data_IF_574910664188
#
_entry.id   IF_574910664188
#
_cell.length_a   1.000
_cell.length_b   1.000
_cell.length_c   1.000
_cell.angle_alpha   90.00
_cell.angle_beta   90.00
_cell.angle_gamma   90.00
#
_symmetry.space_group_name_H-M   'P 1'
#
loop_
_entity.id
_entity.type
_entity.pdbx_description
1 polymer ?
#
# COMPACT_ATOMS: atom_id res chain seq x y z
N UNK A 1 -1.45 57.22 -17.54
CA UNK A 1 -0.85 56.27 -17.11
C UNK A 1 -0.98 54.97 -16.22
N UNK A 2 -1.88 54.11 -17.48
CA UNK A 2 -2.71 52.72 -16.57
C UNK A 2 -1.76 52.05 -16.54
N UNK A 3 -1.29 51.16 -15.49
CA UNK A 3 -0.60 49.78 -14.92
C UNK A 3 -2.04 48.57 -15.22
N UNK A 4 -2.23 47.88 -16.68
CA UNK A 4 -2.72 46.97 -16.65
C UNK A 4 -2.43 45.54 -15.73
N UNK A 5 -3.31 45.56 -14.59
CA UNK A 5 -3.07 44.06 -14.25
C UNK A 5 -3.58 43.23 -15.09
N UNK A 6 -2.42 41.95 -15.44
CA UNK A 6 -2.83 40.99 -15.82
C UNK A 6 -3.14 40.09 -15.31
N UNK A 7 -4.62 39.57 -15.21
CA UNK A 7 -4.84 38.58 -14.75
C UNK A 7 -4.74 37.29 -15.59
N UNK A 8 -4.41 36.69 -14.73
CA UNK A 8 -3.83 35.42 -15.39
C UNK A 8 -4.82 34.59 -15.14
N UNK A 9 -5.05 34.32 -16.53
CA UNK A 9 -6.56 33.48 -16.84
C UNK A 9 -6.24 31.81 -16.21
N UNK A 10 -7.23 31.05 -15.81
CA UNK A 10 -6.88 29.91 -15.41
C UNK A 10 -6.46 28.69 -16.11
N UNK A 11 -5.31 28.45 -16.35
CA UNK A 11 -4.85 27.63 -17.49
C UNK A 11 -5.98 26.38 -17.08
N UNK A 12 -6.31 25.99 -18.38
CA UNK A 12 -7.15 24.92 -19.12
C UNK A 12 -6.62 23.60 -18.17
N UNK A 13 -7.74 22.76 -17.81
CA UNK A 13 -7.56 21.02 -16.93
C UNK A 13 -7.13 20.36 -17.77
N UNK A 14 -5.47 20.61 -17.99
CA UNK A 14 -4.78 19.28 -18.45
C UNK A 14 -5.49 17.92 -17.84
N UNK A 15 -6.05 17.46 -18.52
CA UNK A 15 -6.51 16.05 -18.05
C UNK A 15 -5.34 15.46 -17.27
N UNK A 16 -4.99 15.38 -16.04
CA UNK A 16 -3.68 14.18 -15.66
C UNK A 16 -3.74 12.77 -15.85
N UNK A 17 -3.80 12.77 -16.76
CA UNK A 17 -3.64 11.40 -17.64
C UNK A 17 -2.65 10.27 -15.97
N UNK A 18 -3.59 9.96 -14.97
CA UNK A 18 -3.00 9.08 -14.07
C UNK A 18 -2.65 8.01 -14.40
N UNK A 19 -1.45 7.49 -14.54
CA UNK A 19 -1.14 6.17 -14.89
C UNK A 19 -0.69 5.50 -13.48
N UNK A 20 -1.90 5.04 -13.06
CA UNK A 20 -1.66 4.23 -11.47
C UNK A 20 -0.84 2.97 -12.36
N UNK A 21 0.28 2.85 -11.77
CA UNK A 21 1.31 1.42 -12.05
C UNK A 21 0.20 0.87 -11.15
N UNK A 22 -0.15 0.00 -11.87
CA UNK A 22 -0.86 -1.43 -10.83
C UNK A 22 0.34 -2.15 -10.39
N UNK A 23 0.23 -2.95 -9.52
CA UNK A 23 0.75 -3.88 -9.29
C UNK A 23 0.23 -5.08 -8.40
N UNK A 24 0.93 -6.20 -8.43
CA UNK A 24 -0.19 -7.09 -8.16
C UNK A 24 -0.79 -7.11 -6.38
N UNK A 25 0.36 -6.75 -5.63
CA UNK A 25 -0.68 -6.22 -4.34
C UNK A 25 -1.60 -5.16 -4.65
N UNK A 26 -1.72 -4.55 -5.32
CA UNK A 26 -2.57 -3.17 -5.18
C UNK A 26 -3.90 -4.11 -6.11
N UNK A 27 -3.64 -4.69 -6.96
CA UNK A 27 -4.90 -5.46 -7.28
C UNK A 27 -5.18 -6.25 -6.75
N UNK A 28 -4.48 -7.46 -6.01
CA UNK A 28 -5.21 -8.07 -5.59
C UNK A 28 -5.89 -7.43 -4.46
N UNK A 29 -5.87 -6.57 -3.04
CA UNK A 29 -5.84 -5.98 -2.50
C UNK A 29 -6.74 -5.21 -2.98
N UNK A 30 -7.39 -4.83 -4.14
CA UNK A 30 -8.82 -3.86 -4.78
C UNK A 30 -9.60 -4.77 -4.25
N UNK A 31 -9.76 -5.97 -4.69
CA UNK A 31 -11.08 -7.42 -4.44
C UNK A 31 -11.34 -7.28 -2.78
N UNK A 32 -12.51 -7.11 -2.65
CA UNK A 32 -13.05 -6.57 -1.40
C UNK A 32 -12.72 -8.21 -0.39
N UNK A 33 -12.70 -9.32 -0.77
CA UNK A 33 -12.75 -10.78 -0.61
C UNK A 33 -11.20 -10.70 -0.14
N UNK A 34 -10.06 -10.16 -0.75
CA UNK A 34 -8.67 -10.42 -0.48
C UNK A 34 -8.49 -9.41 0.28
N UNK A 35 -8.63 -8.28 0.66
CA UNK A 35 -8.54 -7.13 1.63
C UNK A 35 -9.44 -7.87 3.15
N UNK A 36 -10.45 -8.52 2.78
CA UNK A 36 -10.93 -8.47 4.21
C UNK A 36 -10.13 -10.07 4.84
N UNK A 37 -9.28 -10.94 3.94
CA UNK A 37 -8.74 -12.19 4.49
C UNK A 37 -7.15 -11.14 4.81
N UNK A 38 -6.64 -9.87 4.25
CA UNK A 38 -5.72 -9.21 4.63
C UNK A 38 -5.90 -8.28 5.87
N UNK A 39 -7.43 -7.91 6.59
CA UNK A 39 -7.56 -7.61 7.89
C UNK A 39 -7.36 -8.11 8.95
N UNK A 40 -8.17 -9.68 8.59
CA UNK A 40 -8.41 -10.52 9.42
C UNK A 40 -6.90 -10.84 9.59
N UNK A 41 -6.00 -11.37 8.55
CA UNK A 41 -4.28 -11.63 8.94
C UNK A 41 -3.86 -10.40 10.13
N UNK A 42 -4.11 -9.05 9.85
CA UNK A 42 -3.77 -8.41 10.80
C UNK A 42 -3.98 -8.02 12.32
N UNK A 43 -5.83 -8.96 12.26
CA UNK A 43 -6.61 -8.44 13.17
C UNK A 43 -7.05 -10.21 13.51
N UNK A 44 -6.53 -11.10 13.67
CA UNK A 44 -7.48 -12.40 13.49
C UNK A 44 -8.64 -12.32 14.82
N UNK A 45 -8.19 -11.52 15.52
CA UNK A 45 -9.44 -11.15 16.94
C UNK A 45 -10.63 -10.50 16.19
N UNK A 46 -10.93 -9.95 15.28
CA UNK A 46 -11.85 -9.36 14.78
C UNK A 46 -12.60 -10.36 13.73
N UNK A 47 -13.00 -11.41 14.24
CA UNK A 47 -13.71 -12.44 13.26
C UNK A 47 -15.22 -12.01 12.56
N UNK A 48 -15.94 -11.33 13.45
CA UNK A 48 -17.38 -10.58 12.82
C UNK A 48 -17.28 -9.46 11.92
N UNK A 49 -16.45 -9.08 11.79
CA UNK A 49 -15.66 -7.63 10.53
C UNK A 49 -16.34 -9.21 9.29
N UNK A 50 -16.95 -8.48 8.09
CA UNK A 50 -16.96 -8.43 6.47
C UNK A 50 -17.06 -7.67 5.84
N UNK A 51 -17.00 -7.73 4.47
CA UNK A 51 -16.74 -6.95 3.32
C UNK A 51 -17.32 -5.46 3.50
N UNK A 52 -18.57 -5.68 3.84
CA UNK A 52 -19.45 -4.18 4.00
C UNK A 52 -18.74 -3.61 5.04
N UNK A 53 -18.09 -3.96 6.20
CA UNK A 53 -17.87 -3.30 7.07
C UNK A 53 -16.20 -2.41 6.57
N UNK A 54 -15.69 -3.04 5.48
CA UNK A 54 -14.60 -2.64 5.09
C UNK A 54 -14.48 -1.65 4.13
N UNK A 55 -14.33 0.16 4.38
CA UNK A 55 -14.73 1.08 3.15
C UNK A 55 -12.97 1.10 3.06
N UNK A 56 -13.36 1.38 1.52
CA UNK A 56 -11.95 1.38 0.88
C UNK A 56 -11.76 2.90 1.08
N UNK A 57 -11.02 3.39 1.45
CA UNK A 57 -10.06 5.20 1.51
C UNK A 57 -9.06 5.12 0.17
N UNK A 58 -10.05 5.22 -0.97
CA UNK A 58 -9.51 5.56 -1.95
C UNK A 58 -8.79 6.72 -1.86
N UNK A 59 -7.79 6.93 -1.34
CA UNK A 59 -6.62 7.97 -1.22
C UNK A 59 -6.26 8.19 -2.58
N UNK A 60 -7.00 9.14 -2.93
CA UNK A 60 -6.12 10.13 -4.58
C UNK A 60 -5.10 10.14 -3.91
N UNK A 61 -3.59 9.40 -4.35
CA UNK A 61 -2.36 10.17 -4.29
C UNK A 61 -2.00 11.30 -4.82
N UNK A 62 -2.77 12.59 -4.92
CA UNK A 62 -2.70 13.57 -5.31
C UNK A 62 -1.28 14.58 -4.95
N UNK A 63 -0.97 14.34 -3.67
CA UNK A 63 0.60 15.41 -3.28
C UNK A 63 1.86 14.82 -3.98
N UNK A 64 1.94 13.08 -4.14
CA UNK A 64 3.02 12.47 -4.68
C UNK A 64 2.69 12.12 -5.96
N UNK A 65 3.35 12.82 -6.98
CA UNK A 65 3.12 12.56 -8.76
C UNK A 65 4.26 11.30 -8.50
N UNK A 66 4.13 10.67 -7.86
CA UNK A 66 4.98 9.15 -7.53
C UNK A 66 4.06 7.93 -7.08
N UNK A 67 3.88 7.18 -8.45
CA UNK A 67 3.23 5.53 -8.28
C UNK A 67 3.61 4.59 -6.90
N UNK A 68 3.19 4.67 -6.15
CA UNK A 68 3.75 3.49 -4.93
C UNK A 68 2.49 2.95 -4.63
N UNK A 69 2.90 1.54 -4.39
CA UNK A 69 1.62 0.33 -4.76
C UNK A 69 0.93 0.43 -2.71
N UNK A 70 0.35 1.39 -2.65
CA UNK A 70 0.25 1.99 -1.10
C UNK A 70 -1.18 1.35 -0.59
N UNK A 71 -1.68 1.36 0.32
CA UNK A 71 -3.36 0.45 0.39
C UNK A 71 -3.47 1.17 1.44
N UNK A 72 -4.75 2.24 1.41
CA UNK A 72 -5.17 2.45 2.47
C UNK A 72 -6.89 1.91 2.83
N UNK A 73 -7.40 1.86 3.98
CA UNK A 73 -8.64 1.37 4.08
C UNK A 73 -9.14 1.53 5.47
N UNK A 74 -10.95 1.89 6.04
CA UNK A 74 -11.44 1.62 7.04
C UNK A 74 -12.08 0.75 7.74
N UNK A 75 -11.59 0.29 8.77
CA UNK A 75 -12.62 -0.71 9.62
C UNK A 75 -12.89 -0.06 11.07
N UNK A 76 -14.44 0.57 10.82
CA UNK A 76 -15.04 1.11 11.81
C UNK A 76 -14.12 2.46 11.92
N UNK A 77 -13.29 2.50 13.09
CA UNK A 77 -12.77 3.91 13.61
C UNK A 77 -11.18 3.68 13.50
N UNK A 78 -10.81 2.58 13.14
CA UNK A 78 -9.26 2.24 12.20
C UNK A 78 -9.42 2.41 10.93
N UNK A 79 -8.48 3.59 10.49
CA UNK A 79 -7.52 3.69 9.94
C UNK A 79 -6.07 2.99 9.53
N UNK A 80 -6.16 1.81 8.64
CA UNK A 80 -5.21 1.08 8.44
C UNK A 80 -3.94 1.38 7.05
N UNK A 81 -3.45 1.81 7.46
CA UNK A 81 -2.70 2.70 6.09
C UNK A 81 -1.40 1.38 5.49
N UNK A 82 -1.30 0.22 4.82
CA UNK A 82 -0.21 -0.58 4.32
C UNK A 82 1.06 0.44 3.44
N UNK A 83 1.90 0.30 3.87
CA UNK A 83 2.56 1.12 3.08
C UNK A 83 3.68 -0.29 2.17
N UNK A 84 3.60 -0.12 0.84
CA UNK A 84 4.00 -1.22 -0.05
C UNK A 84 4.87 -2.60 0.69
N UNK A 85 4.58 -3.83 0.26
CA UNK A 85 5.89 -4.46 -0.12
C UNK A 85 6.87 -4.45 -0.93
N UNK A 86 8.05 -3.68 0.18
CA UNK A 86 8.93 -3.60 -0.55
C UNK A 86 10.34 -4.76 -0.40
N UNK A 87 10.58 -5.12 -1.36
CA UNK A 87 12.07 -5.95 -1.87
C UNK A 87 13.55 -5.12 -1.00
N UNK A 88 13.70 -3.98 -1.56
CA UNK A 88 14.34 -3.04 -0.85
C UNK A 88 14.37 -2.34 0.71
N UNK A 89 15.28 -2.49 1.38
CA UNK A 89 14.95 -2.22 2.71
C UNK A 89 15.59 -0.80 3.09
N UNK A 90 14.51 0.65 3.03
CA UNK A 90 14.47 1.67 3.70
C UNK A 90 14.03 2.45 4.86
N UNK A 91 14.47 2.93 5.82
CA UNK A 91 13.84 3.53 6.48
C UNK A 91 13.25 4.70 6.29
N UNK A 92 12.89 5.64 5.43
CA UNK A 92 12.21 6.38 4.63
C UNK A 92 11.16 5.96 4.77
N UNK A 93 10.32 4.54 4.71
CA UNK A 93 9.19 4.33 5.09
C UNK A 93 8.25 5.06 5.89
N UNK A 94 9.43 5.65 7.11
CA UNK A 94 8.61 6.62 8.10
C UNK A 94 8.13 7.45 8.32
N UNK A 95 8.66 8.17 7.28
CA UNK A 95 8.65 9.85 6.97
C UNK A 95 7.44 9.88 5.58
N UNK A 96 7.49 8.65 4.65
CA UNK A 96 6.42 8.04 3.72
C UNK A 96 5.43 8.22 4.18
N UNK A 97 5.09 7.33 5.29
CA UNK A 97 3.62 6.74 6.18
C UNK A 97 3.31 7.67 7.15
N UNK A 98 4.31 8.71 7.20
CA UNK A 98 3.78 10.04 7.86
C UNK A 98 2.80 10.99 6.75
N UNK A 99 3.53 11.19 5.84
CA UNK A 99 2.97 12.01 4.73
C UNK A 99 1.80 11.72 4.25
N UNK A 100 1.27 10.53 3.91
CA UNK A 100 0.26 9.49 3.52
C UNK A 100 -0.54 9.80 4.98
N UNK A 101 -0.29 9.26 6.35
CA UNK A 101 -1.01 9.59 6.86
C UNK A 101 -2.29 11.06 7.15
N UNK A 102 -1.35 11.77 6.82
CA UNK A 102 -1.51 13.62 7.07
C UNK A 102 -2.66 13.76 5.99
N UNK A 103 -2.07 13.15 4.92
CA UNK A 103 -2.90 13.36 3.58
C UNK A 103 -4.36 12.53 3.32
N UNK A 104 -4.56 11.33 4.03
CA UNK A 104 -5.47 10.77 4.61
C UNK A 104 -6.20 11.75 5.19
N UNK A 105 -5.65 11.63 6.44
CA UNK A 105 -6.92 12.64 7.45
C UNK A 105 -7.30 14.06 6.95
N UNK A 106 -6.51 14.66 6.51
CA UNK A 106 -6.99 15.63 5.48
C UNK A 106 -8.15 15.61 4.86
N UNK A 107 -7.87 14.78 3.63
CA UNK A 107 -9.05 14.28 3.15
C UNK A 107 -10.55 13.21 4.00
N UNK A 108 -10.62 13.13 4.91
CA UNK A 108 -11.23 12.45 5.97
C UNK A 108 -11.45 13.69 6.35
N UNK A 109 -11.61 14.28 7.05
CA UNK A 109 -12.00 15.59 7.51
C UNK A 109 -12.35 16.49 6.74
N UNK A 110 -12.41 16.41 5.50
CA UNK A 110 -13.14 17.13 4.22
C UNK A 110 -14.41 17.03 4.17
N UNK A 111 -14.23 15.30 3.91
CA UNK A 111 -15.36 14.20 3.37
C UNK A 111 -16.47 14.24 4.45
N UNK A 112 -15.75 14.26 5.89
CA UNK A 112 -16.52 13.72 6.69
C UNK A 112 -17.29 15.72 7.16
N UNK A 113 -16.90 16.36 6.78
CA UNK A 113 -17.65 17.89 6.72
C UNK A 113 -17.12 18.27 7.76
N UNK A 114 -15.93 18.03 8.87
CA UNK A 114 -15.24 18.76 9.79
C UNK A 114 -15.10 19.84 9.73
N UNK A 115 -14.51 20.53 10.67
CA UNK A 115 -14.27 22.31 10.92
C UNK A 115 -12.88 22.43 11.46
N UNK A 116 -12.02 21.92 10.80
CA UNK A 116 -10.29 21.49 11.88
C UNK A 116 -9.68 23.44 11.98
N UNK A 117 -10.33 24.15 11.97
CA UNK A 117 -10.26 25.66 11.73
C UNK A 117 -11.49 26.08 13.42
N UNK A 118 -12.29 25.30 13.97
CA UNK A 118 -13.54 25.13 14.65
C UNK A 118 -12.90 24.82 16.16
N UNK A 119 -13.76 25.59 16.86
CA UNK A 119 -13.62 25.12 18.46
C UNK A 119 -14.21 23.53 18.68
N UNK A 120 -14.49 23.07 17.97
CA UNK A 120 -14.82 21.58 18.39
C UNK A 120 -14.30 21.18 17.66
N UNK A 121 -13.62 20.42 18.62
CA UNK A 121 -12.47 18.34 18.55
C UNK A 121 -13.03 18.03 17.29
N UNK A 122 -12.14 17.82 15.92
CA UNK A 122 -12.18 16.67 14.93
C UNK A 122 -12.10 15.37 16.02
N UNK A 123 -12.95 14.75 15.24
CA UNK A 123 -12.66 12.55 14.90
C UNK A 123 -12.05 12.55 14.11
N UNK A 124 -10.86 11.99 14.43
CA UNK A 124 -10.10 11.09 13.63
C UNK A 124 -10.11 9.66 13.44
N UNK A 125 -10.38 8.97 12.75
CA UNK A 125 -9.66 7.42 13.03
C UNK A 125 -8.39 6.81 13.04
N UNK A 126 -8.18 6.23 13.95
CA UNK A 126 -7.27 5.90 14.59
C UNK A 126 -5.96 5.20 13.80
N UNK A 127 -4.82 5.56 13.60
CA UNK A 127 -3.95 4.96 12.71
C UNK A 127 -3.18 3.63 12.87
N UNK A 128 -3.09 2.70 11.98
CA UNK A 128 -2.41 1.84 12.15
C UNK A 128 -1.34 1.69 10.89
N UNK A 129 -0.34 1.61 11.56
CA UNK A 129 0.56 1.86 9.94
C UNK A 129 1.74 0.34 9.46
N UNK A 130 1.24 0.05 8.39
CA UNK A 130 1.80 -1.60 8.49
C UNK A 130 2.87 -1.37 6.93
N UNK A 131 3.97 -2.14 7.28
CA UNK A 131 5.08 -2.41 6.46
C UNK A 131 4.74 -4.53 6.07
N UNK A 132 4.35 -4.66 4.51
CA UNK A 132 5.10 -6.16 4.39
C UNK A 132 6.29 -5.97 3.50
N UNK A 133 7.28 -6.39 4.11
CA UNK A 133 8.84 -6.92 3.89
C UNK A 133 9.19 -8.00 2.96
N UNK A 134 9.10 -7.77 1.99
CA UNK A 134 9.42 -8.98 0.60
C UNK A 134 10.86 -9.32 0.42
N UNK A 135 11.63 -8.81 0.62
CA UNK A 135 13.04 -8.63 0.71
C UNK A 135 14.48 -9.13 1.91
N UNK A 136 15.24 -9.66 1.13
CA UNK A 136 15.79 -10.70 2.21
C UNK A 136 17.29 -10.11 2.91
N UNK A 137 16.65 -10.29 4.19
CA UNK A 137 17.13 -9.28 5.49
C UNK A 137 17.24 -10.15 6.52
N UNK A 138 18.81 -10.33 7.05
CA UNK A 138 18.88 -11.17 8.16
C UNK A 138 18.41 -10.69 9.76
N UNK A 139 18.44 -9.02 9.70
CA UNK A 139 17.82 -8.57 11.36
C UNK A 139 16.41 -8.15 10.58
N UNK A 140 15.57 -8.56 11.59
CA UNK A 140 13.80 -8.52 11.01
C UNK A 140 12.66 -7.76 12.17
N UNK A 141 13.27 -6.32 12.44
CA UNK A 141 12.52 -6.05 13.86
C UNK A 141 10.87 -5.56 13.63
N UNK A 142 10.54 -6.02 14.43
CA UNK A 142 9.36 -5.91 14.54
C UNK A 142 8.30 -4.59 14.28
N UNK A 143 9.05 -3.73 14.75
CA UNK A 143 8.52 -1.90 14.43
C UNK A 143 10.01 -1.46 14.17
N UNK A 144 9.68 0.22 13.18
CA UNK A 144 10.50 0.62 12.66
C UNK A 144 9.44 2.33 13.74
N UNK A 145 10.61 2.92 14.40
CA UNK A 145 10.26 4.35 14.72
C UNK A 145 10.90 5.31 14.09
N UNK A 146 10.51 6.57 14.08
CA UNK A 146 10.86 7.41 13.20
C UNK A 146 12.00 8.03 14.09
N UNK A 147 11.81 8.51 15.65
CA UNK A 147 12.84 8.82 16.78
C UNK A 147 14.07 7.85 16.35
N UNK A 148 13.57 6.76 16.53
CA UNK A 148 14.91 5.58 16.58
C UNK A 148 16.05 5.71 15.60
N UNK A 149 15.25 5.87 14.09
CA UNK A 149 15.95 5.11 12.65
C UNK A 149 15.95 6.85 12.27
N UNK A 150 15.40 7.94 12.35
CA UNK A 150 15.90 9.19 11.43
C UNK A 150 16.40 10.06 12.56
N UNK A 151 16.09 10.27 14.11
CA UNK A 151 16.48 11.04 14.64
C UNK A 151 17.52 10.55 15.59
N UNK A 152 18.00 9.28 15.77
CA UNK A 152 19.10 8.96 16.51
C UNK A 152 18.32 8.37 17.94
N UNK A 153 16.90 8.15 18.12
CA UNK A 153 16.47 7.93 19.57
C UNK A 153 16.24 9.20 20.48
N UNK A 154 16.57 10.33 19.69
CA UNK A 154 16.09 11.59 20.71
C UNK A 154 14.25 11.85 20.73
N UNK A 155 13.97 11.60 21.63
CA UNK A 155 12.54 12.18 22.11
C UNK A 155 12.11 13.78 20.62
N UNK A 156 11.03 13.06 20.32
CA UNK A 156 10.46 13.92 19.22
C UNK A 156 8.71 14.31 19.63
N UNK A 157 8.34 15.85 19.12
CA UNK A 157 7.20 15.81 19.32
C UNK A 157 6.19 14.99 18.01
N UNK A 158 6.72 14.50 17.48
CA UNK A 158 5.61 13.29 16.20
C UNK A 158 6.36 11.92 16.24
N UNK A 159 6.13 11.38 16.78
CA UNK A 159 6.40 9.55 16.70
C UNK A 159 5.54 8.93 15.25
N UNK A 160 6.34 8.04 14.69
CA UNK A 160 5.66 7.29 14.11
C UNK A 160 6.40 5.73 14.29
N UNK A 161 5.37 5.35 14.13
CA UNK A 161 5.71 3.80 14.55
C UNK A 161 4.74 2.84 13.44
N UNK A 162 5.74 2.30 12.62
CA UNK A 162 4.94 1.21 11.39
C UNK A 162 5.40 0.08 12.00
N UNK A 163 4.65 -0.72 11.87
CA UNK A 163 4.74 -2.69 12.04
C UNK A 163 5.20 -3.20 11.19
N UNK A 164 6.20 -3.88 10.70
CA UNK A 164 7.00 -4.62 9.99
C UNK A 164 6.41 -6.24 9.85
N UNK A 165 5.98 -6.94 8.67
CA UNK A 165 5.35 -7.77 8.22
C UNK A 165 6.07 -8.36 7.56
N UNK A 166 6.69 -9.39 7.57
CA UNK A 166 7.68 -10.53 6.61
C UNK A 166 7.25 -11.50 6.17
N UNK A 167 6.42 -12.65 7.03
CA UNK A 167 5.88 -14.01 6.62
C UNK A 167 4.45 -14.17 6.58
N UNK A 168 3.61 -13.74 7.33
CA UNK A 168 2.33 -13.83 7.58
C UNK A 168 2.47 -15.27 8.48
N UNK A 169 0.84 -15.47 8.72
CA UNK A 169 0.79 -16.77 9.24
C UNK A 169 0.65 -17.95 7.82
N UNK A 170 0.70 -18.99 8.40
CA UNK A 170 0.46 -20.27 7.72
C UNK A 170 -0.59 -20.29 6.87
N UNK A 171 -0.45 -20.39 5.85
CA UNK A 171 -1.85 -19.99 4.94
C UNK A 171 -2.59 -19.17 5.11
N UNK A 172 -2.16 -17.88 5.54
CA UNK A 172 -3.11 -16.81 5.25
C UNK A 172 -3.00 -15.99 4.28
N UNK A 173 -3.50 -15.16 3.91
CA UNK A 173 -3.14 -14.13 2.65
C UNK A 173 -1.54 -13.47 2.28
N UNK A 174 -1.63 -12.96 3.17
CA UNK A 174 -0.15 -12.01 3.37
C UNK A 174 1.38 -13.19 3.48
N UNK A 175 1.16 -14.42 3.52
CA UNK A 175 2.21 -15.54 3.45
C UNK A 175 2.11 -16.07 2.05
N UNK A 176 0.81 -16.27 1.91
CA UNK A 176 0.90 -16.70 0.12
C UNK A 176 1.83 -15.28 -0.92
N UNK A 177 1.01 -14.57 0.02
CA UNK A 177 1.87 -12.77 -1.29
C UNK A 177 3.34 -13.07 -1.22
N UNK A 178 3.45 -13.31 -0.11
CA UNK A 178 5.11 -13.17 0.26
C UNK A 178 5.77 -14.43 -0.19
N UNK A 179 5.40 -15.61 -0.24
CA UNK A 179 5.56 -16.80 -1.40
C UNK A 179 5.54 -16.30 -2.43
N UNK A 180 4.68 -15.87 -2.74
CA UNK A 180 4.42 -15.48 -4.46
C UNK A 180 5.77 -14.46 -5.00
N UNK A 181 5.95 -13.72 -4.07
CA UNK A 181 7.00 -12.73 -4.45
C UNK A 181 8.39 -13.57 -4.30
N UNK A 182 8.79 -14.42 -3.84
CA UNK A 182 9.61 -15.12 -3.58
C UNK A 182 9.76 -15.75 -4.79
N UNK A 183 8.65 -16.67 -4.93
CA UNK A 183 8.76 -17.48 -6.41
C UNK A 183 9.32 -16.60 -7.75
N UNK A 184 8.29 -15.48 -7.69
CA UNK A 184 8.86 -14.45 -8.94
C UNK A 184 10.40 -14.51 -9.24
N UNK A 185 10.85 -13.79 -7.57
CA UNK A 185 11.99 -13.31 -7.55
C UNK A 185 13.27 -14.84 -8.24
N UNK A 186 12.72 -15.88 -7.66
CA UNK A 186 13.71 -16.85 -8.36
C UNK A 186 13.21 -16.86 -9.49
N UNK A 187 12.26 -17.37 -10.31
CA UNK A 187 11.64 -17.60 -11.62
C UNK A 187 12.67 -16.69 -12.54
N UNK A 188 12.79 -15.11 -11.79
CA UNK A 188 13.29 -13.92 -12.66
C UNK A 188 14.58 -14.23 -12.74
N UNK A 189 15.15 -14.56 -11.78
CA UNK A 189 16.99 -14.71 -11.42
C UNK A 189 17.19 -16.00 -12.59
N UNK A 190 16.21 -17.12 -12.94
CA UNK A 190 16.35 -18.49 -13.32
C UNK A 190 16.69 -17.76 -15.66
N UNK A 191 15.03 -17.68 -15.46
CA UNK A 191 14.60 -16.91 -17.09
C UNK A 191 15.04 -15.70 -17.14
N UNK A 192 15.22 -14.47 -16.41
CA UNK A 192 15.19 -13.13 -16.33
C UNK A 192 14.15 -12.80 -16.61
N UNK A 193 13.83 -11.28 -16.74
CA UNK A 193 12.89 -10.01 -16.85
C UNK A 193 11.85 -10.46 -18.25
N UNK A 194 11.58 -12.24 -18.09
CA UNK A 194 10.82 -12.68 -19.01
C UNK A 194 9.27 -12.81 -19.36
N UNK A 195 8.41 -13.09 -20.44
CA UNK A 195 6.97 -13.55 -20.40
C UNK A 195 6.87 -15.10 -19.42
N UNK A 196 8.09 -15.66 -20.32
CA UNK A 196 8.71 -17.25 -19.26
C UNK A 196 8.88 -16.89 -18.05
N UNK A 197 9.74 -16.30 -17.43
CA UNK A 197 9.56 -16.28 -16.06
C UNK A 197 8.39 -16.11 -14.96
N UNK A 198 7.10 -15.11 -15.41
CA UNK A 198 5.88 -14.88 -14.94
C UNK A 198 5.04 -16.28 -15.33
N UNK A 199 4.92 -16.51 -16.28
CA UNK A 199 4.07 -17.94 -16.80
C UNK A 199 4.18 -19.02 -15.18
N UNK A 200 5.99 -19.01 -15.94
CA UNK A 200 6.13 -20.38 -14.71
C UNK A 200 5.89 -19.78 -12.84
N UNK A 201 6.12 -18.80 -12.80
CA UNK A 201 5.66 -18.24 -11.24
C UNK A 201 4.09 -18.41 -11.20
N UNK A 202 3.15 -17.96 -12.09
CA UNK A 202 2.14 -17.97 -12.22
C UNK A 202 1.31 -19.89 -11.76
N UNK A 203 2.01 -20.53 -12.96
CA UNK A 203 2.27 -22.05 -12.93
C UNK A 203 2.72 -22.76 -11.24
N UNK A 204 3.63 -22.26 -11.01
CA UNK A 204 4.01 -22.71 -9.48
C UNK A 204 3.05 -22.66 -8.11
N UNK A 205 2.43 -21.38 -8.60
CA UNK A 205 2.09 -20.62 -7.54
C UNK A 205 0.54 -21.47 -7.47
N UNK A 206 0.00 -21.70 -8.53
CA UNK A 206 -1.29 -22.32 -8.66
C UNK A 206 -1.49 -23.82 -8.35
N UNK A 207 -0.17 -24.98 -8.64
CA UNK A 207 0.27 -26.05 -8.63
C UNK A 207 0.65 -26.02 -6.87
N UNK A 208 1.11 -25.20 -6.01
CA UNK A 208 1.12 -25.17 -4.62
C UNK A 208 0.27 -24.11 -3.56
N UNK A 209 -0.88 -24.27 -4.03
CA UNK A 209 -2.12 -23.67 -3.81
C UNK A 209 -1.59 -21.95 -3.69
N UNK A 210 -0.72 -21.56 -3.62
CA UNK A 210 -0.61 -20.04 -3.50
C UNK A 210 -1.17 -19.13 -4.51
N UNK A 211 -2.32 -18.42 -3.45
CA UNK A 211 -2.78 -17.36 -4.68
C UNK A 211 -3.97 -17.63 -5.29
N UNK A 212 -4.03 -19.07 -5.43
CA UNK A 212 -4.60 -20.01 -6.45
C UNK A 212 -5.81 -19.46 -7.57
N UNK A 213 -7.14 -19.01 -6.34
CA UNK A 213 -8.30 -18.67 -6.96
C UNK A 213 -7.73 -17.05 -7.42
N UNK A 214 -7.04 -15.94 -6.99
CA UNK A 214 -6.98 -15.23 -7.28
C UNK A 214 -6.16 -15.35 -9.16
N UNK A 215 -4.55 -15.86 -9.04
CA UNK A 215 -4.21 -16.45 -10.41
C UNK A 215 -5.30 -17.07 -11.47
N UNK A 216 -6.05 -17.72 -10.89
CA UNK A 216 -7.17 -18.46 -11.87
C UNK A 216 -8.11 -17.70 -12.79
N UNK A 217 -8.33 -16.51 -11.88
CA UNK A 217 -9.55 -15.60 -12.09
C UNK A 217 -8.94 -14.55 -12.77
N UNK A 218 -7.61 -14.23 -12.85
CA UNK A 218 -7.19 -12.97 -13.28
C UNK A 218 -5.54 -12.87 -13.86
N UNK A 219 -5.13 -13.97 -14.34
CA UNK A 219 -4.37 -14.75 -15.06
C UNK A 219 -3.46 -13.79 -15.95
N UNK A 220 -4.49 -12.94 -16.86
CA UNK A 220 -4.35 -11.90 -17.95
C UNK A 220 -3.68 -10.81 -17.58
N UNK A 221 -4.61 -10.22 -16.45
CA UNK A 221 -4.41 -9.41 -15.71
C UNK A 221 -2.70 -9.52 -14.99
N UNK A 222 -2.43 -10.29 -14.76
CA UNK A 222 -1.48 -10.62 -13.29
C UNK A 222 -0.11 -10.25 -14.35
N UNK A 223 -0.53 -11.15 -15.37
CA UNK A 223 0.74 -11.40 -16.73
C UNK A 223 1.13 -10.03 -17.46
N UNK A 224 -0.04 -9.17 -17.18
CA UNK A 224 0.11 -8.01 -17.91
C UNK A 224 0.44 -7.02 -16.89
N UNK A 225 0.34 -6.88 -16.03
CA UNK A 225 0.86 -6.35 -15.10
C UNK A 225 2.42 -6.75 -14.83
N UNK A 226 2.65 -7.31 -14.21
CA UNK A 226 4.04 -7.76 -14.15
C UNK A 226 4.91 -7.89 -15.56
N UNK A 227 4.25 -7.96 -16.88
CA UNK A 227 5.00 -7.54 -17.52
C UNK A 227 5.22 -5.84 -17.82
N UNK A 228 4.58 -5.21 -17.96
CA UNK A 228 4.57 -4.15 -17.78
C UNK A 228 5.66 -3.36 -16.81
N UNK A 229 5.88 -3.80 -15.36
CA UNK A 229 6.70 -3.84 -14.66
C UNK A 229 8.58 -3.90 -15.29
N UNK A 230 8.33 -4.95 -16.24
CA UNK A 230 9.40 -5.24 -16.74
C UNK A 230 9.93 -3.82 -17.89
N UNK A 231 9.50 -3.24 -18.09
CA UNK A 231 9.57 -2.05 -19.10
C UNK A 231 10.01 -1.09 -18.71
N UNK A 232 9.62 -0.61 -17.32
CA UNK A 232 9.96 0.62 -16.19
C UNK A 232 11.21 0.31 -15.30
N UNK A 233 12.08 -0.99 -15.80
CA UNK A 233 12.94 -1.17 -14.66
C UNK A 233 14.26 -1.24 -15.81
#
# INVERSE_FOLDING_TARGET
MNSETTLLEPSEKQEAKHTAKDSVFTDLFAIPKYLLQLYRALHPEDQEITEENISNVTIHNVLLDQCYNDLGFLVGNRLLVLAEAQSTWTVNILVRSLMYLVQTWQEYVQSTGQNIYGSKRVELPRPELYVIYTGSRKRRPAYLRLSDEIFSGHECAVEVKVKMIYDGEKGDIISQYVAFTRIYKEQVKKYGRTRRAVLKTIQICRDENILKEYLESREKEVLNIMMTLFDDE
#
